data_IF_298977971348
#
_entry.id   IF_298977971348
#
_cell.length_a   1.000
_cell.length_b   1.000
_cell.length_c   1.000
_cell.angle_alpha   90.00
_cell.angle_beta   90.00
_cell.angle_gamma   90.00
#
_symmetry.space_group_name_H-M   'P 1'
#
loop_
_entity.id
_entity.type
_entity.pdbx_description
1 polymer ?
#
# COMPACT_ATOMS: atom_id res chain seq x y z
N UNK A 1 -6.50 8.27 -4.61
CA UNK A 1 -5.91 6.66 -4.03
C UNK A 1 -4.87 6.16 -5.48
N UNK A 2 -3.88 5.75 -4.87
CA UNK A 2 -2.96 5.08 -5.74
C UNK A 2 -3.42 3.48 -5.29
N UNK A 3 -2.97 2.79 -6.35
CA UNK A 3 -2.66 1.05 -6.09
C UNK A 3 -1.03 1.12 -6.43
N UNK A 4 -0.42 -0.32 -5.14
CA UNK A 4 0.95 -0.75 -5.26
C UNK A 4 0.83 -2.15 -5.11
N UNK A 5 1.69 -2.30 -6.02
CA UNK A 5 1.70 -3.97 -5.90
C UNK A 5 3.15 -4.29 -5.40
N UNK A 6 3.05 -5.41 -4.38
CA UNK A 6 4.49 -6.10 -4.05
C UNK A 6 4.75 -7.36 -5.52
N UNK A 7 5.67 -7.20 -5.99
CA UNK A 7 5.97 -7.42 -7.07
C UNK A 7 6.88 -9.38 -6.58
N UNK A 8 7.15 -9.47 -5.49
CA UNK A 8 7.54 -10.54 -4.84
C UNK A 8 6.49 -11.66 -4.28
N UNK A 9 5.53 -11.09 -3.80
CA UNK A 9 4.73 -11.50 -2.90
C UNK A 9 2.98 -11.36 -3.96
N UNK A 10 3.19 -10.47 -4.78
CA UNK A 10 1.86 -10.47 -5.75
C UNK A 10 0.98 -9.79 -5.33
N UNK A 11 1.24 -9.25 -4.02
CA UNK A 11 -0.21 -8.43 -2.92
C UNK A 11 -0.44 -7.02 -3.45
N UNK A 12 -1.69 -6.75 -3.85
CA UNK A 12 -2.12 -5.40 -4.22
C UNK A 12 -2.33 -4.87 -3.34
N UNK A 13 -2.05 -3.49 -2.68
CA UNK A 13 -2.36 -2.29 -1.58
C UNK A 13 -2.48 -1.09 -2.24
N UNK A 14 -3.22 -0.67 -1.30
CA UNK A 14 -4.38 0.88 -1.59
C UNK A 14 -3.81 1.77 -0.52
N UNK A 15 -3.11 2.85 -1.29
CA UNK A 15 -2.92 3.98 -0.47
C UNK A 15 -2.97 5.17 -0.82
N UNK A 16 -3.51 6.11 0.15
CA UNK A 16 -4.34 7.37 0.30
C UNK A 16 -3.08 8.46 -0.64
N UNK A 17 -3.41 8.67 -1.62
CA UNK A 17 -2.98 10.12 -2.58
C UNK A 17 -3.12 11.76 -1.73
N UNK A 18 -4.31 11.76 -1.29
CA UNK A 18 -4.70 12.87 -0.72
C UNK A 18 -4.78 12.86 0.60
N UNK A 19 -4.68 14.16 1.46
CA UNK A 19 -4.80 14.12 3.05
C UNK A 19 -6.12 14.07 3.38
N UNK A 20 -7.44 13.76 2.41
CA UNK A 20 -8.54 14.11 2.85
C UNK A 20 -9.04 12.34 3.22
N UNK A 21 -8.91 11.86 1.97
CA UNK A 21 -8.45 10.08 1.80
C UNK A 21 -7.42 9.70 3.11
N UNK A 22 -6.92 9.82 3.13
CA UNK A 22 -5.66 9.48 4.66
C UNK A 22 -7.04 9.96 5.90
N UNK A 23 -7.15 10.63 6.20
CA UNK A 23 -8.39 11.62 7.14
C UNK A 23 -9.54 10.52 7.50
N UNK A 24 -10.30 10.09 5.85
CA UNK A 24 -11.45 9.55 6.18
C UNK A 24 -11.06 8.31 7.25
N UNK A 25 -9.71 7.46 7.20
CA UNK A 25 -9.57 6.34 7.61
C UNK A 25 -10.05 5.24 6.97
N UNK A 26 -10.42 5.47 5.35
CA UNK A 26 -11.08 3.70 4.68
C UNK A 26 -9.80 3.31 4.41
N UNK A 27 -8.93 3.82 3.88
CA UNK A 27 -7.30 3.29 4.08
C UNK A 27 -6.38 2.87 4.82
N UNK A 28 -6.80 2.78 6.36
CA UNK A 28 -6.37 2.69 7.33
C UNK A 28 -5.66 1.17 7.57
N UNK A 29 -6.15 0.16 7.37
CA UNK A 29 -5.89 -1.61 7.29
C UNK A 29 -5.22 -1.28 6.30
N UNK A 30 -4.82 -0.99 5.16
CA UNK A 30 -4.50 -1.09 3.68
C UNK A 30 -3.00 -0.13 4.28
N UNK A 31 -2.75 0.80 5.29
CA UNK A 31 -1.72 1.56 5.27
C UNK A 31 -0.84 0.68 6.24
N UNK A 32 -1.61 0.07 7.27
CA UNK A 32 -0.79 -0.66 8.70
C UNK A 32 -0.19 -1.84 7.48
N UNK A 33 -1.10 -2.73 7.19
CA UNK A 33 -0.88 -3.75 6.18
C UNK A 33 0.87 -3.67 5.27
N UNK A 34 0.47 -2.80 4.60
CA UNK A 34 1.56 -2.30 3.69
C UNK A 34 2.95 -2.29 5.14
N UNK A 35 2.40 -1.32 5.52
CA UNK A 35 4.30 -1.33 6.86
C UNK A 35 4.17 -2.63 7.32
N UNK A 36 3.11 -2.96 7.54
CA UNK A 36 3.97 -4.17 8.14
C UNK A 36 4.82 -5.14 7.34
N UNK A 37 4.64 -5.40 6.20
CA UNK A 37 4.66 -5.81 5.01
C UNK A 37 6.21 -5.41 4.21
N UNK A 38 6.59 -4.40 4.74
CA UNK A 38 7.59 -3.54 4.54
C UNK A 38 8.66 -3.95 5.54
N UNK A 39 8.57 -3.80 6.66
CA UNK A 39 9.16 -4.43 8.01
C UNK A 39 9.52 -5.96 7.91
N UNK A 40 8.67 -6.47 7.55
CA UNK A 40 8.73 -7.92 7.86
C UNK A 40 9.26 -8.63 6.78
N UNK A 41 9.12 -7.89 5.27
CA UNK A 41 9.80 -8.32 3.99
C UNK A 41 10.68 -6.91 3.56
N UNK A 42 11.37 -6.06 4.07
CA UNK A 42 12.16 -5.09 3.31
C UNK A 42 12.98 -5.25 2.15
N UNK A 43 13.02 -6.45 1.27
CA UNK A 43 13.39 -6.51 0.32
C UNK A 43 12.46 -7.02 -0.72
N UNK A 44 11.24 -7.13 -0.05
CA UNK A 44 10.24 -7.01 -1.92
C UNK A 44 10.30 -5.23 -2.21
N UNK A 45 9.88 -5.41 -3.67
CA UNK A 45 9.88 -4.52 -4.23
C UNK A 45 8.48 -4.86 -4.63
N UNK A 46 8.17 -2.75 -4.44
CA UNK A 46 7.03 -2.21 -4.61
C UNK A 46 6.45 -1.89 -5.93
N UNK A 47 5.81 -1.72 -6.76
CA UNK A 47 5.13 -0.95 -8.05
C UNK A 47 4.05 -0.54 -8.38
N UNK A 48 3.84 0.80 -8.97
CA UNK A 48 2.83 1.34 -8.50
C UNK A 48 1.85 1.05 -9.66
N UNK A 49 0.43 0.44 -9.75
CA UNK A 49 -0.03 -0.18 -10.86
C UNK A 49 -0.96 1.04 -11.00
N UNK A 50 -1.11 1.71 -12.43
CA UNK A 50 -2.23 2.37 -13.03
C UNK A 50 -2.84 1.98 -13.52
N UNK A 51 -4.02 1.97 -13.42
CA UNK A 51 -5.29 1.01 -13.84
C UNK A 51 -6.10 2.30 -14.34
#
# INVERSE_FOLDING_TARGET
>A
MKSVQCLDHNIEFQLPTTEEEFLSGTLHEQVEDICEHSERYPKCRFQEVRN
#
